data_IF_939320139417
#
_entry.id   IF_939320139417
#
_cell.length_a   1.000
_cell.length_b   1.000
_cell.length_c   1.000
_cell.angle_alpha   90.00
_cell.angle_beta   90.00
_cell.angle_gamma   90.00
#
_symmetry.space_group_name_H-M   'P 1'
#
loop_
_entity.id
_entity.type
_entity.pdbx_description
1 polymer ?
#
# COMPACT_ATOMS: atom_id res chain seq x y z
N UNK A 1 -59.06 57.56 40.56
CA UNK A 1 -58.77 56.40 40.13
C UNK A 1 -57.73 56.45 38.97
N UNK A 2 -56.71 56.26 38.64
CA UNK A 2 -55.42 56.18 37.83
C UNK A 2 -55.39 54.91 37.62
N UNK A 3 -54.97 54.40 36.22
CA UNK A 3 -54.45 52.76 35.97
C UNK A 3 -53.37 53.29 35.52
N UNK A 4 -52.63 52.58 36.24
CA UNK A 4 -51.32 52.39 35.53
C UNK A 4 -51.21 51.41 34.56
N UNK A 5 -50.63 51.25 33.54
CA UNK A 5 -50.22 50.68 32.48
C UNK A 5 -49.03 50.22 32.43
N UNK A 6 -48.72 49.11 32.74
CA UNK A 6 -47.28 48.43 32.79
C UNK A 6 -47.00 47.90 31.48
N UNK A 7 -46.02 48.88 30.81
CA UNK A 7 -45.33 48.67 29.21
C UNK A 7 -44.03 47.30 29.45
N UNK A 8 -44.52 45.88 29.13
CA UNK A 8 -43.83 44.65 29.18
C UNK A 8 -43.12 44.51 28.13
N UNK A 9 -41.58 45.20 28.21
CA UNK A 9 -40.60 44.82 27.45
C UNK A 9 -40.25 43.38 27.08
N UNK A 10 -40.58 43.00 26.00
CA UNK A 10 -40.28 41.97 25.63
C UNK A 10 -38.53 41.72 25.18
N UNK A 11 -37.33 41.13 25.76
CA UNK A 11 -36.29 41.40 25.34
C UNK A 11 -36.12 40.07 24.93
N UNK A 12 -36.14 40.15 23.18
CA UNK A 12 -35.88 38.88 22.29
C UNK A 12 -34.46 38.73 22.50
N UNK A 13 -34.38 37.16 23.29
CA UNK A 13 -33.36 36.01 22.74
C UNK A 13 -32.81 35.88 21.72
N UNK A 14 -32.18 36.35 20.63
CA UNK A 14 -31.30 35.96 19.45
C UNK A 14 -30.62 34.67 19.81
N UNK A 15 -31.12 33.70 20.40
CA UNK A 15 -30.53 32.25 20.07
C UNK A 15 -29.59 32.12 18.41
N UNK A 16 -28.68 32.59 18.11
CA UNK A 16 -27.50 32.07 17.35
C UNK A 16 -27.57 31.09 17.43
N UNK A 17 -28.37 29.93 17.03
CA UNK A 17 -27.87 28.70 16.79
C UNK A 17 -26.89 28.69 15.58
N UNK A 18 -25.68 28.51 16.48
CA UNK A 18 -24.42 28.15 15.87
C UNK A 18 -24.76 26.63 14.96
N UNK A 19 -25.00 26.50 13.81
CA UNK A 19 -25.33 24.88 13.05
C UNK A 19 -23.70 24.95 13.23
N UNK A 20 -23.78 23.81 14.27
CA UNK A 20 -22.14 23.15 14.03
C UNK A 20 -22.52 22.72 13.09
N UNK A 21 -21.96 22.68 11.52
CA UNK A 21 -21.85 21.67 10.68
C UNK A 21 -20.78 20.54 11.50
N UNK A 22 -21.80 19.78 12.15
CA UNK A 22 -20.65 18.20 12.31
C UNK A 22 -20.45 18.14 10.84
N UNK A 23 -19.11 18.63 11.05
CA UNK A 23 -17.95 18.35 9.76
C UNK A 23 -18.03 16.85 9.65
N UNK A 24 -18.57 15.99 8.87
CA UNK A 24 -18.49 14.46 8.24
C UNK A 24 -17.07 14.20 8.74
N UNK A 25 -16.27 13.32 9.06
CA UNK A 25 -14.94 13.05 9.09
C UNK A 25 -14.57 12.58 8.36
N UNK A 26 -13.32 12.67 7.80
CA UNK A 26 -12.67 11.85 6.53
C UNK A 26 -12.83 10.69 6.93
N UNK A 27 -13.43 9.68 5.86
CA UNK A 27 -13.35 8.17 6.34
C UNK A 27 -12.26 7.48 5.59
N UNK A 28 -11.13 6.79 6.43
CA UNK A 28 -9.93 5.77 5.74
C UNK A 28 -10.48 5.04 5.74
N UNK A 29 -9.96 4.24 4.77
CA UNK A 29 -9.89 2.48 5.02
C UNK A 29 -8.30 2.06 4.38
N UNK A 30 -8.33 0.78 4.52
CA UNK A 30 -7.51 -0.58 4.20
C UNK A 30 -7.85 -1.45 4.38
N UNK A 31 -7.12 -2.56 3.68
CA UNK A 31 -7.31 -3.86 2.92
C UNK A 31 -6.76 -4.73 4.38
N UNK A 32 -7.22 -6.03 4.45
CA UNK A 32 -7.24 -6.95 5.81
C UNK A 32 -5.74 -7.99 5.94
N UNK A 33 -4.71 -6.85 5.77
CA UNK A 33 -3.36 -7.09 5.99
C UNK A 33 -2.69 -6.00 6.58
N UNK A 34 -0.92 -6.33 6.96
CA UNK A 34 -0.50 -5.52 7.97
C UNK A 34 -0.07 -4.11 7.48
N UNK A 35 0.08 -4.60 6.16
CA UNK A 35 0.54 -2.97 5.10
C UNK A 35 -0.67 -1.93 5.14
N UNK A 36 -1.60 -2.28 4.98
CA UNK A 36 -2.82 -1.87 5.13
C UNK A 36 -3.67 -1.28 5.86
N UNK A 37 -3.02 -1.79 7.67
CA UNK A 37 -3.15 -1.51 8.33
C UNK A 37 -2.37 0.20 8.90
N UNK A 38 -1.37 -0.12 8.60
CA UNK A 38 -0.10 1.33 9.15
C UNK A 38 -0.42 1.76 8.11
N UNK A 39 -0.94 1.69 6.69
CA UNK A 39 -0.98 3.16 5.35
C UNK A 39 -1.98 3.92 5.95
N UNK A 40 -3.07 3.53 6.46
CA UNK A 40 -4.68 4.42 6.97
C UNK A 40 -3.77 5.17 8.20
N UNK A 41 -3.51 4.43 8.76
CA UNK A 41 -2.66 5.16 9.92
C UNK A 41 -1.59 6.15 9.97
N UNK A 42 -0.86 6.26 8.72
CA UNK A 42 -0.02 7.15 8.57
C UNK A 42 -0.29 8.51 7.65
N UNK A 43 -1.42 8.00 6.67
CA UNK A 43 -2.22 8.84 6.11
C UNK A 43 -3.36 9.75 7.14
N UNK A 44 -4.31 9.38 7.89
CA UNK A 44 -4.75 9.73 9.16
C UNK A 44 -3.86 10.62 10.01
N UNK A 45 -3.06 10.56 10.46
CA UNK A 45 -2.59 10.87 11.73
C UNK A 45 -1.32 12.37 10.96
N UNK A 46 -1.21 11.93 9.76
CA UNK A 46 -0.61 13.29 8.84
C UNK A 46 -1.73 14.51 8.70
N UNK A 47 -2.38 13.55 8.10
CA UNK A 47 -3.63 14.74 7.85
C UNK A 47 -4.06 15.63 9.00
N UNK A 48 -4.27 14.87 10.21
CA UNK A 48 -4.85 15.21 11.92
C UNK A 48 -3.47 16.40 12.04
N UNK A 49 -2.69 15.84 11.92
CA UNK A 49 -1.32 17.33 12.42
C UNK A 49 -1.18 18.78 11.64
N UNK A 50 -1.77 18.14 10.28
CA UNK A 50 -1.72 19.40 9.35
C UNK A 50 -2.90 19.92 8.95
N UNK A 51 -3.51 19.65 9.28
CA UNK A 51 -5.35 20.21 8.95
C UNK A 51 -6.23 19.94 10.78
N UNK A 52 -7.10 20.56 10.27
CA UNK A 52 -8.33 20.43 11.31
C UNK A 52 -9.57 19.71 10.56
N UNK A 53 -8.89 18.60 9.87
CA UNK A 53 -10.12 17.09 9.28
C UNK A 53 -10.12 16.30 10.26
N UNK A 54 -11.06 16.04 10.94
CA UNK A 54 -11.05 14.65 11.35
C UNK A 54 -11.04 13.07 10.98
N UNK A 55 -10.72 12.22 11.01
CA UNK A 55 -10.15 11.29 10.53
C UNK A 55 -10.87 9.90 11.00
N UNK A 56 -11.96 9.09 10.58
CA UNK A 56 -12.42 8.38 11.13
C UNK A 56 -11.94 6.88 10.37
N UNK A 57 -11.66 5.91 11.33
CA UNK A 57 -10.95 4.64 10.18
C UNK A 57 -11.28 3.71 10.25
N UNK A 58 -11.53 2.67 9.08
CA UNK A 58 -12.51 1.34 8.70
C UNK A 58 -11.27 0.63 8.26
N UNK A 59 -11.13 0.04 9.53
CA UNK A 59 -9.95 -1.30 8.97
C UNK A 59 -10.51 -2.46 8.75
N UNK A 60 -9.58 -3.05 7.80
CA UNK A 60 -9.94 -4.01 7.22
C UNK A 60 -10.87 -4.59 6.62
N UNK A 61 -11.36 -3.43 5.91
CA UNK A 61 -12.79 -3.34 4.98
C UNK A 61 -13.22 -4.50 4.20
N UNK A 62 -11.84 -5.03 3.37
CA UNK A 62 -12.03 -6.47 2.95
C UNK A 62 -11.08 -6.18 1.24
N UNK A 63 -11.26 -7.18 0.62
CA UNK A 63 -10.30 -7.07 -0.66
C UNK A 63 -11.05 -5.63 -1.98
N UNK A 64 -10.08 -5.60 -3.00
CA UNK A 64 -10.90 -5.07 -3.87
C UNK A 64 -12.07 -4.90 -4.45
N UNK A 65 -12.94 -5.78 -4.55
CA UNK A 65 -14.02 -6.49 -4.48
C UNK A 65 -15.43 -5.47 -3.66
N UNK A 66 -14.55 -5.15 -2.36
CA UNK A 66 -15.36 -4.62 -1.31
C UNK A 66 -14.76 -3.30 -1.12
N UNK A 67 -13.73 -2.66 -1.72
CA UNK A 67 -13.01 -1.59 -1.38
C UNK A 67 -13.64 -0.44 -2.60
N UNK A 68 -13.14 -1.09 -3.71
CA UNK A 68 -13.75 -0.31 -4.87
C UNK A 68 -15.29 -0.15 -4.73
N UNK A 69 -16.19 -0.68 -4.66
CA UNK A 69 -17.76 -0.25 -4.46
C UNK A 69 -17.77 0.44 -3.09
N UNK A 70 -17.13 0.19 -2.15
CA UNK A 70 -17.16 0.89 -1.24
C UNK A 70 -17.07 2.55 -1.16
N UNK A 71 -15.62 3.02 -1.91
CA UNK A 71 -15.15 4.10 -2.47
C UNK A 71 -16.36 4.84 -3.65
N UNK A 72 -16.95 4.33 -4.53
CA UNK A 72 -17.19 4.53 -5.03
C UNK A 72 -19.06 5.27 -4.53
N UNK A 73 -19.76 4.49 -3.27
CA UNK A 73 -20.95 4.85 -2.60
C UNK A 73 -20.49 6.34 -1.91
N UNK A 74 -19.53 6.01 -1.13
CA UNK A 74 -19.05 7.09 -0.36
C UNK A 74 -19.28 6.26 1.16
N UNK A 75 -18.86 5.39 0.90
CA UNK A 75 -18.82 4.22 2.43
C UNK A 75 -17.59 4.41 2.92
N UNK A 76 -16.08 5.08 2.01
CA UNK A 76 -15.16 5.22 2.56
C UNK A 76 -15.01 6.52 1.42
N UNK A 77 -13.58 7.54 2.20
CA UNK A 77 -13.31 8.97 1.06
C UNK A 77 -11.49 8.40 0.50
N UNK A 78 -10.97 7.73 1.13
CA UNK A 78 -9.66 7.02 0.94
C UNK A 78 -9.29 6.04 1.04
N UNK A 79 -8.42 5.20 0.62
CA UNK A 79 -7.85 4.12 1.09
C UNK A 79 -5.86 4.35 -0.52
N UNK A 80 -5.31 3.43 0.46
CA UNK A 80 -4.33 3.37 -0.25
C UNK A 80 -4.12 1.96 -1.43
N UNK A 81 -4.08 2.35 -2.53
CA UNK A 81 -4.10 0.99 -3.41
C UNK A 81 -2.91 1.03 -4.44
N UNK A 82 -2.39 0.40 -5.13
CA UNK A 82 -1.08 -0.81 -5.71
C UNK A 82 -1.93 -0.14 -7.16
N UNK A 83 -0.81 0.54 -8.36
CA UNK A 83 -1.01 1.02 -9.64
C UNK A 83 -1.55 -0.42 -10.28
N UNK A 84 -0.81 -1.65 -10.11
CA UNK A 84 -1.22 -3.03 -10.79
C UNK A 84 -1.96 -3.62 -10.62
N UNK A 85 -2.63 -3.20 -9.29
CA UNK A 85 -4.06 -4.14 -8.69
C UNK A 85 -5.36 -2.30 -9.29
N UNK A 86 -4.92 -1.58 -9.30
CA UNK A 86 -5.97 -0.69 -10.25
C UNK A 86 -5.86 -0.85 -11.10
N UNK A 87 -4.99 -1.11 -11.99
CA UNK A 87 -5.06 -1.45 -13.60
C UNK A 87 -5.53 -2.65 -14.05
N UNK A 88 -5.11 -3.54 -13.61
CA UNK A 88 -5.40 -5.43 -13.97
C UNK A 88 -7.23 -5.43 -12.98
N UNK A 89 -6.97 -5.49 -11.75
CA UNK A 89 -8.22 -5.85 -11.11
C UNK A 89 -9.49 -5.27 -10.81
N UNK A 90 -9.46 -4.16 -11.22
CA UNK A 90 -10.57 -2.66 -10.96
C UNK A 90 -10.56 -2.63 -12.52
N UNK A 91 -9.78 -2.08 -13.39
CA UNK A 91 -9.82 -1.41 -14.67
C UNK A 91 -10.18 -2.41 -15.57
N UNK A 92 -9.54 -3.66 -15.19
CA UNK A 92 -9.32 -5.12 -16.26
C UNK A 92 -8.51 -4.56 -17.59
N UNK A 93 -7.16 -3.90 -17.45
CA UNK A 93 -6.37 -3.48 -18.24
C UNK A 93 -5.11 -4.06 -18.42
N UNK A 94 -4.75 -4.29 -19.21
CA UNK A 94 -3.04 -4.83 -18.98
C UNK A 94 -1.90 -4.05 -18.86
N UNK A 95 -1.06 -3.74 -18.39
CA UNK A 95 0.68 -3.44 -18.45
C UNK A 95 1.14 -3.87 -19.32
N UNK A 96 2.22 -3.19 -20.50
CA UNK A 96 2.86 -3.96 -20.83
C UNK A 96 4.36 -3.85 -20.35
N UNK A 97 4.94 -5.23 -20.67
CA UNK A 97 6.51 -5.84 -20.10
C UNK A 97 7.71 -4.35 -19.98
N UNK A 98 7.69 -4.04 -18.59
CA UNK A 98 8.85 -2.74 -18.57
C UNK A 98 8.22 -1.11 -19.46
N UNK A 99 6.60 -0.92 -18.89
CA UNK A 99 5.93 0.24 -18.33
C UNK A 99 6.48 1.01 -17.51
N UNK A 100 6.66 2.27 -17.27
CA UNK A 100 7.11 2.86 -16.50
C UNK A 100 6.29 3.00 -15.58
N UNK A 101 6.62 3.17 -14.19
CA UNK A 101 5.59 3.46 -13.04
C UNK A 101 4.41 4.53 -13.35
N UNK A 102 5.05 6.12 -14.26
CA UNK A 102 4.40 7.47 -14.56
C UNK A 102 3.16 6.84 -15.42
N UNK A 103 3.50 5.94 -16.61
CA UNK A 103 2.50 5.36 -17.57
C UNK A 103 1.59 4.43 -16.82
N UNK A 104 1.79 3.62 -15.76
CA UNK A 104 0.99 3.05 -14.99
C UNK A 104 -0.19 3.76 -14.14
N UNK A 105 0.25 4.78 -13.57
CA UNK A 105 -0.27 5.94 -12.33
C UNK A 105 -1.58 6.53 -13.85
N UNK A 106 -1.27 7.15 -14.82
CA UNK A 106 -2.07 7.98 -15.08
C UNK A 106 -3.26 7.05 -15.74
N UNK A 107 -2.54 5.69 -16.39
CA UNK A 107 -3.79 4.90 -16.65
C UNK A 107 -4.97 4.68 -15.69
N UNK A 108 -4.54 4.41 -14.83
CA UNK A 108 -5.09 4.01 -13.74
C UNK A 108 -5.87 5.29 -13.14
N UNK A 109 -4.99 6.48 -12.72
CA UNK A 109 -5.75 7.77 -12.65
C UNK A 109 -7.45 7.96 -13.17
N UNK A 110 -6.95 8.12 -14.51
CA UNK A 110 -7.72 8.44 -15.67
C UNK A 110 -9.14 7.29 -15.68
N UNK A 111 -8.42 5.98 -15.60
CA UNK A 111 -9.89 5.15 -15.33
C UNK A 111 -10.37 5.42 -14.27
N UNK A 112 -10.34 5.48 -13.02
CA UNK A 112 -10.96 5.90 -11.90
C UNK A 112 -11.60 6.98 -11.76
N UNK A 113 -10.96 8.23 -12.64
CA UNK A 113 -11.50 9.52 -12.52
C UNK A 113 -13.31 9.42 -13.58
N UNK A 114 -12.71 8.71 -14.74
CA UNK A 114 -13.75 8.12 -15.75
C UNK A 114 -15.05 7.51 -14.84
N UNK A 115 -14.87 6.02 -14.25
CA UNK A 115 -15.59 5.34 -13.62
C UNK A 115 -16.27 5.55 -12.38
N UNK A 116 -15.51 5.96 -11.50
CA UNK A 116 -15.73 5.87 -9.79
C UNK A 116 -15.66 6.95 -9.44
N UNK A 117 -15.46 8.64 -10.56
CA UNK A 117 -15.17 9.74 -9.56
C UNK A 117 -14.34 10.02 -8.19
N UNK A 118 -13.14 9.29 -8.64
CA UNK A 118 -11.98 8.86 -7.57
C UNK A 118 -10.62 9.49 -8.53
N UNK A 119 -10.00 10.07 -7.71
CA UNK A 119 -8.67 10.24 -8.39
C UNK A 119 -7.29 9.46 -7.55
N UNK A 120 -6.17 9.01 -7.94
CA UNK A 120 -5.21 8.58 -7.84
C UNK A 120 -4.34 9.97 -7.45
N UNK A 121 -3.69 10.08 -6.35
CA UNK A 121 -2.43 10.70 -5.96
C UNK A 121 -0.99 10.52 -6.18
N UNK A 122 -0.12 11.39 -5.85
CA UNK A 122 1.59 10.84 -6.05
C UNK A 122 1.95 9.60 -5.80
N UNK A 123 2.29 8.63 -5.67
CA UNK A 123 2.79 7.32 -4.96
C UNK A 123 3.86 7.51 -3.96
N UNK A 124 3.61 7.25 -3.00
CA UNK A 124 4.02 6.82 -1.64
C UNK A 124 5.64 6.67 -1.49
N UNK A 125 6.30 5.99 -2.32
CA UNK A 125 7.20 5.84 -2.47
C UNK A 125 7.78 4.55 -2.64
N UNK A 126 7.10 3.15 -2.67
CA UNK A 126 7.47 2.02 -2.20
C UNK A 126 6.57 0.95 -3.32
N UNK A 127 7.02 0.47 -4.08
CA UNK A 127 5.84 -0.79 -4.27
C UNK A 127 5.83 -1.93 -3.67
N UNK A 128 4.86 -2.32 -3.90
CA UNK A 128 4.26 -4.00 -2.91
C UNK A 128 4.55 -4.78 -4.35
N UNK A 129 5.67 -5.57 -4.61
CA UNK A 129 6.10 -6.04 -5.95
C UNK A 129 6.93 -7.62 -5.42
N UNK A 130 7.19 -8.32 -6.61
CA UNK A 130 7.79 -9.39 -6.29
C UNK A 130 9.35 -9.29 -6.51
N UNK A 131 10.14 -9.74 -5.56
CA UNK A 131 11.30 -9.80 -5.46
C UNK A 131 11.92 -11.43 -5.57
N UNK A 132 13.12 -11.80 -5.54
CA UNK A 132 13.39 -12.99 -5.80
C UNK A 132 14.45 -12.82 -4.33
N UNK A 133 14.38 -13.54 -3.31
CA UNK A 133 15.26 -13.84 -2.21
C UNK A 133 15.78 -14.85 -1.68
N UNK A 134 16.68 -14.37 -1.41
CA UNK A 134 17.85 -15.53 -1.08
C UNK A 134 19.02 -15.47 0.30
N UNK A 135 19.14 -16.58 0.91
CA UNK A 135 19.96 -16.28 2.39
C UNK A 135 21.39 -15.48 1.93
N UNK A 136 21.94 -14.63 2.87
CA UNK A 136 23.54 -14.41 2.87
C UNK A 136 24.39 -14.88 3.05
N UNK A 137 24.05 -16.37 3.39
CA UNK A 137 25.54 -17.12 3.18
C UNK A 137 25.58 -18.23 2.03
N UNK A 138 24.53 -17.60 0.68
CA UNK A 138 24.64 -17.90 -0.79
C UNK A 138 25.85 -16.64 -1.09
N UNK A 139 26.73 -17.20 -1.79
CA UNK A 139 27.58 -16.51 -2.59
C UNK A 139 27.33 -15.72 -3.85
N UNK A 140 26.14 -15.86 -3.99
CA UNK A 140 25.29 -15.41 -5.18
C UNK A 140 25.79 -14.02 -5.20
N UNK A 141 25.44 -13.17 -4.23
CA UNK A 141 26.15 -11.51 -4.61
C UNK A 141 25.44 -11.22 -6.14
N UNK A 142 24.35 -11.65 -6.46
CA UNK A 142 23.21 -11.13 -7.33
C UNK A 142 22.04 -9.78 -6.27
N UNK A 143 22.35 -8.68 -7.29
CA UNK A 143 21.59 -7.69 -6.82
C UNK A 143 20.67 -7.52 -8.03
N UNK A 144 20.01 -7.75 -8.96
CA UNK A 144 19.17 -8.03 -10.01
C UNK A 144 18.22 -9.65 -10.26
N UNK A 145 17.75 -9.89 -11.00
CA UNK A 145 17.47 -10.98 -11.58
C UNK A 145 18.57 -11.92 -12.85
N UNK A 146 18.84 -10.63 -13.42
CA UNK A 146 19.98 -10.98 -14.56
C UNK A 146 21.13 -11.45 -14.08
N UNK A 147 21.42 -11.07 -12.70
CA UNK A 147 22.53 -11.65 -12.07
C UNK A 147 22.41 -12.77 -11.59
N UNK A 148 21.06 -13.29 -10.72
CA UNK A 148 20.66 -14.33 -10.50
C UNK A 148 20.29 -15.49 -11.46
N UNK A 149 20.08 -15.34 -12.49
CA UNK A 149 20.67 -15.81 -14.29
C UNK A 149 21.94 -16.45 -14.44
N UNK A 150 22.49 -15.26 -14.07
CA UNK A 150 23.80 -15.33 -14.30
C UNK A 150 24.45 -16.59 -13.01
N UNK A 151 24.44 -16.68 -11.58
CA UNK A 151 24.72 -17.42 -10.76
C UNK A 151 23.58 -18.88 -10.82
N UNK A 152 22.51 -18.69 -11.49
CA UNK A 152 21.91 -20.28 -11.81
C UNK A 152 22.51 -21.29 -12.32
N UNK A 153 23.29 -20.37 -13.33
CA UNK A 153 24.38 -21.42 -14.32
C UNK A 153 24.84 -21.93 -13.63
N UNK A 154 25.88 -21.75 -12.39
CA UNK A 154 26.68 -22.53 -11.74
C UNK A 154 26.82 -23.95 -11.63
N UNK A 155 25.09 -24.27 -11.34
CA UNK A 155 24.48 -25.67 -11.25
C UNK A 155 24.32 -25.70 -9.86
N UNK A 156 23.31 -26.31 -9.41
CA UNK A 156 22.60 -27.10 -7.94
C UNK A 156 21.69 -26.29 -7.01
N UNK A 157 21.13 -25.04 -7.75
CA UNK A 157 20.06 -24.11 -7.55
C UNK A 157 18.56 -24.62 -7.50
N UNK A 158 18.13 -24.84 -5.94
CA UNK A 158 16.64 -25.11 -6.06
C UNK A 158 16.11 -23.95 -5.90
N UNK A 159 14.45 -23.76 -7.06
CA UNK A 159 13.77 -22.73 -6.42
C UNK A 159 12.42 -23.22 -5.85
N UNK A 160 12.06 -22.51 -4.63
CA UNK A 160 10.85 -22.73 -3.82
C UNK A 160 10.10 -22.14 -4.28
N UNK A 161 8.72 -22.08 -4.63
CA UNK A 161 7.17 -21.19 -4.59
C UNK A 161 6.13 -21.88 -3.95
N UNK A 162 4.94 -20.97 -3.70
CA UNK A 162 3.80 -21.17 -3.92
C UNK A 162 3.24 -22.19 -4.55
N UNK A 163 2.32 -23.26 -4.70
CA UNK A 163 1.78 -23.48 -5.42
C UNK A 163 1.13 -22.80 -6.90
N UNK A 164 0.26 -21.92 -6.42
CA UNK A 164 -0.10 -20.92 -7.08
C UNK A 164 0.78 -20.14 -8.34
N UNK A 165 1.94 -19.91 -7.71
CA UNK A 165 3.14 -19.32 -8.67
C UNK A 165 3.27 -19.96 -9.83
N UNK A 166 3.44 -21.31 -9.68
CA UNK A 166 3.58 -22.37 -10.92
C UNK A 166 2.01 -22.19 -12.06
N UNK A 167 1.10 -22.17 -11.49
CA UNK A 167 -0.10 -21.97 -12.17
C UNK A 167 -0.61 -20.80 -12.96
N UNK A 168 0.36 -19.81 -12.14
CA UNK A 168 -0.36 -18.13 -12.25
C UNK A 168 0.22 -18.33 -13.77
N UNK A 169 -1.04 -17.56 -14.65
CA UNK A 169 -0.04 -17.14 -16.09
C UNK A 169 0.08 -15.17 -16.52
N UNK A 170 1.00 -15.02 -17.05
CA UNK A 170 1.37 -13.99 -17.61
C UNK A 170 2.30 -12.97 -16.19
N UNK A 171 2.02 -13.58 -15.07
CA UNK A 171 3.29 -12.90 -13.91
C UNK A 171 3.52 -14.45 -13.12
N UNK A 172 3.44 -15.80 -13.57
CA UNK A 172 4.22 -16.98 -12.47
C UNK A 172 5.05 -17.24 -13.20
N UNK A 173 5.60 -18.91 -12.69
CA UNK A 173 6.72 -19.36 -12.89
C UNK A 173 7.63 -19.41 -14.82
N UNK A 174 6.89 -19.96 -15.38
CA UNK A 174 6.48 -20.26 -17.15
C UNK A 174 6.94 -19.53 -17.28
N UNK A 175 6.10 -18.20 -17.08
CA UNK A 175 6.34 -16.71 -18.02
C UNK A 175 7.58 -16.03 -17.72
N UNK A 176 8.02 -16.12 -16.42
CA UNK A 176 9.06 -15.80 -15.55
C UNK A 176 10.55 -16.23 -16.22
N UNK A 177 11.04 -17.45 -16.41
CA UNK A 177 12.08 -18.43 -16.84
C UNK A 177 11.72 -18.27 -18.60
N UNK A 178 11.17 -17.84 -19.12
CA UNK A 178 10.86 -17.44 -20.53
C UNK A 178 11.21 -15.71 -20.77
N UNK A 179 11.24 -15.07 -20.13
CA UNK A 179 11.72 -13.84 -19.60
C UNK A 179 13.18 -14.04 -18.66
N UNK A 180 13.67 -14.55 -17.75
CA UNK A 180 14.95 -14.93 -17.12
C UNK A 180 15.23 -15.95 -17.47
N UNK A 181 16.46 -16.66 -18.22
CA UNK A 181 16.47 -18.06 -18.54
C UNK A 181 17.17 -18.73 -17.50
N UNK A 182 16.15 -18.66 -16.15
CA UNK A 182 16.95 -19.00 -15.14
C UNK A 182 16.97 -20.81 -15.26
N UNK A 183 18.24 -21.43 -14.28
CA UNK A 183 18.39 -22.99 -14.70
C UNK A 183 18.63 -23.08 -13.35
N UNK A 184 17.33 -23.81 -12.83
CA UNK A 184 17.28 -24.25 -11.75
C UNK A 184 17.30 -25.64 -11.76
N UNK A 185 17.68 -26.50 -11.02
CA UNK A 185 17.97 -27.57 -10.99
C UNK A 185 17.06 -28.90 -10.33
N UNK A 186 16.16 -27.56 -9.87
CA UNK A 186 15.31 -28.43 -9.14
C UNK A 186 13.89 -27.35 -8.39
N UNK A 187 12.74 -28.04 -8.75
CA UNK A 187 11.87 -26.80 -8.54
C UNK A 187 10.79 -27.71 -7.02
N UNK A 188 10.56 -26.49 -5.94
CA UNK A 188 9.43 -27.35 -5.07
C UNK A 188 8.03 -26.55 -4.61
N UNK A 189 7.28 -26.97 -4.52
CA UNK A 189 6.12 -26.67 -4.53
C UNK A 189 5.39 -26.93 -2.90
N UNK A 190 5.42 -25.57 -1.92
CA UNK A 190 5.86 -25.09 -0.69
C UNK A 190 4.74 -24.40 -0.05
N UNK A 191 3.89 -24.45 1.09
CA UNK A 191 3.28 -23.54 1.61
C UNK A 191 3.50 -22.59 1.96
N UNK A 192 3.42 -21.13 1.40
CA UNK A 192 3.53 -19.80 1.55
C UNK A 192 4.22 -19.34 3.26
N UNK A 193 3.63 -20.05 4.38
CA UNK A 193 4.35 -20.30 5.66
C UNK A 193 5.38 -21.06 5.87
N UNK A 194 5.96 -21.97 5.22
CA UNK A 194 6.70 -22.57 5.27
C UNK A 194 8.11 -22.06 4.45
N UNK A 195 7.71 -21.34 3.55
CA UNK A 195 8.53 -21.11 2.48
C UNK A 195 9.79 -20.98 2.60
N UNK A 196 10.02 -19.50 3.49
CA UNK A 196 10.55 -18.76 4.39
C UNK A 196 11.55 -19.59 5.09
N UNK A 197 11.10 -20.61 5.89
CA UNK A 197 11.89 -21.56 6.80
C UNK A 197 12.75 -22.51 5.76
N UNK A 198 12.04 -23.06 4.78
CA UNK A 198 12.52 -24.03 3.99
C UNK A 198 13.94 -23.18 3.02
N UNK A 199 14.15 -21.69 2.82
CA UNK A 199 15.03 -21.32 2.56
C UNK A 199 16.20 -21.09 3.90
N UNK A 200 15.80 -20.69 4.94
CA UNK A 200 16.95 -20.40 5.98
C UNK A 200 17.29 -21.40 6.30
N UNK A 201 16.60 -23.25 5.59
CA UNK A 201 17.53 -24.22 6.57
C UNK A 201 17.78 -24.96 5.20
N UNK A 202 17.93 -24.02 4.01
CA UNK A 202 18.82 -24.22 2.61
C UNK A 202 18.18 -25.83 2.02
N UNK A 203 16.72 -26.03 2.33
CA UNK A 203 15.78 -26.79 1.51
C UNK A 203 15.33 -26.54 0.11
N UNK A 204 15.53 -25.21 0.05
CA UNK A 204 15.68 -24.22 -1.54
C UNK A 204 16.64 -23.75 -1.42
N UNK A 205 17.21 -22.21 -2.61
CA UNK A 205 18.20 -21.58 -2.44
C UNK A 205 17.71 -19.81 -2.69
N UNK A 206 16.38 -19.78 -3.53
CA UNK A 206 15.74 -18.57 -3.95
C UNK A 206 13.69 -19.34 -4.10
N UNK A 207 13.91 -17.96 -3.21
CA UNK A 207 12.06 -17.93 -3.27
C UNK A 207 11.28 -16.60 -3.66
N UNK A 208 10.16 -16.74 -4.15
CA UNK A 208 10.13 -15.45 -4.85
C UNK A 208 9.13 -14.42 -3.09
N UNK A 209 9.26 -13.33 -3.20
CA UNK A 209 8.86 -12.78 -1.83
C UNK A 209 8.07 -11.53 -2.15
N UNK A 210 7.18 -11.03 -1.59
CA UNK A 210 6.76 -9.46 -1.63
C UNK A 210 8.27 -8.60 -0.95
N UNK A 211 8.62 -7.55 -1.69
CA UNK A 211 9.78 -6.86 -1.58
C UNK A 211 9.42 -5.60 -0.08
N UNK A 212 7.98 -6.15 0.42
CA UNK A 212 7.65 -5.24 1.70
C UNK A 212 7.24 -6.30 2.72
N UNK A 213 7.39 -7.74 2.09
CA UNK A 213 7.26 -8.92 3.20
C UNK A 213 8.53 -9.07 4.35
N UNK A 214 7.67 -8.64 6.11
CA UNK A 214 8.86 -8.38 7.39
C UNK A 214 9.22 -9.66 7.15
N UNK A 215 9.15 -10.89 6.85
CA UNK A 215 10.16 -12.04 6.84
C UNK A 215 11.45 -11.94 6.21
N UNK A 216 11.44 -11.17 4.87
CA UNK A 216 12.86 -10.66 5.06
C UNK A 216 14.31 -10.80 5.57
N UNK A 217 13.51 -9.05 6.68
CA UNK A 217 14.13 -8.57 7.48
C UNK A 217 14.43 -9.86 9.09
N UNK A 218 13.48 -10.48 9.05
CA UNK A 218 13.52 -11.36 10.44
C UNK A 218 14.28 -12.80 10.08
N UNK A 219 14.53 -12.83 8.58
CA UNK A 219 15.39 -13.94 8.30
C UNK A 219 17.16 -13.46 7.71
N UNK A 220 16.95 -12.36 7.66
CA UNK A 220 17.77 -11.51 7.54
C UNK A 220 18.25 -11.85 6.05
N UNK A 221 17.62 -11.71 5.06
CA UNK A 221 17.87 -12.59 3.24
C UNK A 221 17.92 -11.35 2.86
N UNK A 222 18.89 -11.67 1.50
CA UNK A 222 19.06 -10.56 0.23
C UNK A 222 17.56 -10.80 -0.46
N UNK A 223 17.42 -9.64 -1.22
CA UNK A 223 16.37 -9.51 -2.69
C UNK A 223 17.52 -9.37 -3.18
N UNK A 224 16.47 -8.78 -5.20
CA UNK A 224 17.04 -8.91 -5.96
C UNK A 224 15.80 -8.00 -6.69
N UNK A 225 16.02 -7.13 -7.67
CA UNK A 225 15.42 -5.90 -8.65
C UNK A 225 15.01 -6.68 -9.91
N UNK A 226 13.49 -6.48 -10.11
CA UNK A 226 13.23 -7.21 -11.47
C UNK A 226 13.72 -5.68 -12.61
N UNK A 227 15.14 -6.52 -13.22
CA UNK A 227 15.80 -5.75 -14.00
C UNK A 227 15.05 -5.56 -15.35
N UNK A 228 14.42 -6.67 -15.80
CA UNK A 228 13.79 -6.19 -17.27
C UNK A 228 12.51 -5.92 -16.98
N UNK A 229 11.48 -5.46 -15.92
CA UNK A 229 10.44 -4.80 -15.48
C UNK A 229 9.13 -6.10 -15.83
N UNK A 230 9.40 -7.68 -15.53
CA UNK A 230 8.39 -8.96 -16.01
C UNK A 230 7.56 -8.51 -14.94
N UNK A 231 7.29 -8.30 -13.78
CA UNK A 231 6.68 -7.68 -12.96
C UNK A 231 5.82 -6.35 -13.28
N UNK A 232 4.33 -6.82 -13.16
CA UNK A 232 3.90 -4.95 -13.39
C UNK A 232 4.15 -4.12 -12.27
N UNK A 233 3.95 -2.81 -12.52
CA UNK A 233 4.38 -1.61 -11.59
C UNK A 233 3.56 -1.93 -10.46
N UNK A 234 3.33 -1.83 -8.79
CA UNK A 234 2.39 -1.93 -8.36
C UNK A 234 3.30 -0.83 -6.96
N UNK A 235 3.59 0.13 -7.03
CA UNK A 235 3.36 1.63 -6.91
C UNK A 235 2.34 1.77 -5.83
N UNK A 236 2.45 1.89 -4.47
CA UNK A 236 1.38 2.58 -3.64
C UNK A 236 1.25 3.76 -3.42
N UNK A 237 -0.19 4.25 -3.52
CA UNK A 237 -0.70 5.63 -3.86
C UNK A 237 -1.99 5.72 -3.07
N UNK A 238 -2.54 6.98 -2.59
CA UNK A 238 -3.19 7.57 -2.03
C UNK A 238 -4.52 7.61 -3.75
N UNK A 239 -5.49 6.82 -2.93
CA UNK A 239 -6.73 7.12 -3.80
C UNK A 239 -8.18 7.89 -3.44
N UNK A 240 -8.76 8.87 -3.61
CA UNK A 240 -9.32 9.85 -3.02
C UNK A 240 -10.69 10.04 -4.00
N UNK A 241 -11.80 9.88 -3.16
CA UNK A 241 -12.79 10.29 -4.14
C UNK A 241 -12.56 12.14 -4.31
N UNK A 242 -13.28 12.20 -5.44
CA UNK A 242 -13.09 13.53 -5.79
C UNK A 242 -14.32 14.53 -5.34
N UNK A 243 -15.62 14.06 -4.93
CA UNK A 243 -16.05 14.90 -3.55
C UNK A 243 -15.65 15.14 -2.20
N UNK A 244 -14.42 14.55 -1.93
CA UNK A 244 -14.20 14.53 -0.59
C UNK A 244 -12.78 15.71 -1.18
N UNK A 245 -12.08 15.62 -1.88
CA UNK A 245 -11.26 16.56 -2.22
C UNK A 245 -11.90 17.99 -2.17
N UNK A 246 -12.98 18.10 -3.10
CA UNK A 246 -14.38 19.18 -2.86
C UNK A 246 -14.67 19.69 -1.38
N UNK A 247 -14.93 18.57 -0.62
CA UNK A 247 -15.09 18.95 0.76
C UNK A 247 -13.96 19.47 1.40
N UNK A 248 -12.76 18.98 1.47
CA UNK A 248 -11.26 18.93 1.55
C UNK A 248 -10.30 19.70 0.73
N UNK A 249 -10.06 21.10 0.69
CA UNK A 249 -9.67 21.63 -0.40
C UNK A 249 -8.39 21.54 -0.04
N UNK A 250 -7.74 21.20 1.23
CA UNK A 250 -6.29 21.40 1.56
C UNK A 250 -5.86 19.70 1.59
N UNK A 251 -6.76 19.02 1.57
CA UNK A 251 -6.30 17.45 1.62
C UNK A 251 -5.57 16.60 0.04
N UNK A 252 -5.26 17.42 -0.66
CA UNK A 252 -4.68 16.89 -2.44
C UNK A 252 -3.43 17.66 -1.66
N UNK A 253 -3.05 18.64 -1.05
CA UNK A 253 -1.88 19.51 -0.91
C UNK A 253 -1.06 18.26 0.38
N UNK A 254 -1.16 18.61 1.35
CA UNK A 254 -1.29 17.58 2.20
C UNK A 254 -0.43 16.01 1.93
N UNK A 255 -1.18 15.48 1.37
CA UNK A 255 -0.97 13.75 1.28
C UNK A 255 -0.45 14.25 0.12
N UNK A 256 -0.05 14.90 -0.81
CA UNK A 256 0.59 15.29 -2.05
C UNK A 256 2.17 15.46 -1.22
N UNK A 257 2.31 16.31 0.33
CA UNK A 257 3.56 16.06 0.83
C UNK A 257 4.25 14.56 1.20
N UNK A 258 3.14 13.49 1.09
CA UNK A 258 3.97 12.05 1.51
C UNK A 258 4.40 11.62 0.17
N UNK A 259 4.23 11.81 -0.53
CA UNK A 259 5.21 11.62 -2.28
C UNK A 259 6.19 11.62 -2.14
N UNK A 260 6.83 9.69 -2.43
CA UNK A 260 8.11 9.80 -2.12
C UNK A 260 8.84 9.50 -0.45
N UNK A 261 7.83 9.56 0.32
CA UNK A 261 8.78 9.93 1.64
C UNK A 261 8.91 8.41 2.40
N UNK A 262 8.02 7.04 1.68
CA UNK A 262 8.12 6.43 1.97
C UNK A 262 9.12 4.83 1.19
N UNK A 263 10.34 4.30 1.72
CA UNK A 263 10.88 3.73 1.01
C UNK A 263 10.01 2.05 1.16
N UNK A 264 10.84 1.46 0.67
CA UNK A 264 10.56 -0.04 0.46
C UNK A 264 11.06 -0.73 1.94
N UNK A 265 12.33 -0.34 2.12
CA UNK A 265 12.59 -0.52 3.33
C UNK A 265 12.44 0.13 4.50
N UNK A 266 11.47 1.16 4.52
CA UNK A 266 10.81 1.77 5.42
C UNK A 266 9.50 0.95 5.58
N UNK A 267 8.81 0.66 4.68
CA UNK A 267 7.73 -0.09 4.70
C UNK A 267 7.92 -2.23 5.19
N UNK A 268 9.03 -1.93 4.87
CA UNK A 268 9.69 -3.62 5.36
C UNK A 268 9.75 -3.54 7.03
N UNK A 269 10.27 -2.45 7.22
CA UNK A 269 10.64 -2.27 8.56
C UNK A 269 9.28 -2.23 9.27
N UNK A 270 8.63 -1.35 9.33
CA UNK A 270 7.02 -1.18 9.76
C UNK A 270 6.23 -2.53 9.93
N UNK A 271 6.14 -3.22 8.89
CA UNK A 271 5.34 -4.75 8.66
C UNK A 271 6.26 -5.47 9.59
N UNK A 272 7.92 -5.37 9.56
CA UNK A 272 7.84 -6.23 10.54
C UNK A 272 8.10 -5.96 12.35
N UNK A 273 7.98 -5.38 12.48
CA UNK A 273 7.10 -4.41 13.89
C UNK A 273 6.53 -5.20 14.10
N UNK A 274 5.21 -5.13 12.99
CA UNK A 274 3.65 -5.35 13.15
C UNK A 274 3.70 -6.84 13.33
N UNK A 275 4.34 -7.25 12.31
CA UNK A 275 4.10 -8.93 12.13
C UNK A 275 4.95 -9.59 13.32
N UNK A 276 5.84 -9.32 13.70
CA UNK A 276 6.98 -10.12 14.58
C UNK A 276 7.24 -9.73 15.63
N UNK A 277 7.36 -8.63 15.92
CA UNK A 277 7.38 -7.62 17.31
C UNK A 277 6.06 -7.71 18.08
N UNK A 278 4.77 -7.24 16.98
CA UNK A 278 3.51 -7.33 17.68
C UNK A 278 3.29 -5.96 17.88
N UNK A 279 3.98 -5.07 17.32
CA UNK A 279 3.20 -3.52 17.70
C UNK A 279 2.00 -3.26 16.98
N UNK A 280 1.38 -2.10 17.29
CA UNK A 280 0.65 -1.66 17.10
C UNK A 280 0.68 -0.66 15.91
N UNK A 281 -0.29 -1.16 14.53
CA UNK A 281 0.06 -0.55 13.46
C UNK A 281 -0.02 1.18 13.59
N UNK A 282 -0.38 1.82 14.68
CA UNK A 282 -1.01 2.90 14.77
C UNK A 282 0.13 4.29 15.24
N UNK A 283 0.87 2.86 16.68
CA UNK A 283 2.38 3.44 17.27
C UNK A 283 3.20 2.87 16.30
N UNK A 284 3.70 2.36 15.18
CA UNK A 284 4.45 2.07 14.61
C UNK A 284 4.31 3.20 13.01
N UNK A 285 2.89 3.54 12.47
CA UNK A 285 2.81 4.66 11.78
C UNK A 285 3.48 6.38 12.60
N UNK A 286 3.14 6.41 13.53
CA UNK A 286 3.29 6.98 14.84
C UNK A 286 5.13 7.40 14.93
N UNK A 287 5.52 6.53 14.86
CA UNK A 287 7.07 6.69 15.54
C UNK A 287 7.63 6.95 13.68
N UNK A 288 7.08 5.74 12.69
CA UNK A 288 7.52 6.43 11.92
C UNK A 288 7.54 7.63 11.26
N UNK A 289 6.37 8.37 11.36
CA UNK A 289 6.24 9.86 10.87
C UNK A 289 7.05 10.99 12.21
N UNK A 290 7.26 10.64 13.18
CA UNK A 290 7.89 11.21 13.50
C UNK A 290 9.75 10.99 13.59
N UNK A 291 9.85 9.73 13.32
CA UNK A 291 11.53 9.54 12.88
C UNK A 291 11.63 10.34 11.34
N UNK A 292 10.87 10.49 10.25
CA UNK A 292 10.95 11.58 8.99
C UNK A 292 10.91 12.59 9.49
N UNK A 293 10.39 12.99 10.42
CA UNK A 293 10.33 14.58 10.73
C UNK A 293 8.81 15.02 10.23
N UNK A 294 8.10 14.26 9.95
CA UNK A 294 6.62 14.69 9.10
C UNK A 294 5.53 15.30 10.28
N UNK A 295 5.42 14.80 11.56
CA UNK A 295 5.14 15.26 12.44
C UNK A 295 5.58 15.37 14.01
N UNK A 296 5.36 16.31 14.70
CA UNK A 296 5.62 16.72 16.21
C UNK A 296 5.83 15.13 17.01
N UNK A 297 6.80 14.96 17.99
CA UNK A 297 6.76 14.43 19.22
C UNK A 297 5.61 14.31 19.91
#
# INVERSE_FOLDING_TARGET
MKKIIGLVGIAGVILLSACSNSDEALVISGKPWTEQFILPQILGQYIEEKTDIDVEYKEGLGEVAIMTPALEKGDIDLYVEYTGTGLKDVLKEESEVGESSDSVLEKVRKGYEEKFEATWLSPLGFENTYTLAYTKDNEYNAETYSDMVEASKTGGMVFGAPHAFYERKGDGFDDLINTYPFVFSETQSLDPNVMYEALKNGDVDVIPAFTTDGRIERFDLQTTTDDLGFFPKYDAAPVVRMDALEKFPELEDVLNELAGKISEEDMLKMNARVDIDGDKPEDVAHDFLVEKGLIEK
#
